data_IF_867818005534
#
_entry.id   IF_867818005534
#
_cell.length_a   1.000
_cell.length_b   1.000
_cell.length_c   1.000
_cell.angle_alpha   90.00
_cell.angle_beta   90.00
_cell.angle_gamma   90.00
#
_symmetry.space_group_name_H-M   'P 1'
#
loop_
_entity.id
_entity.type
_entity.pdbx_description
1 polymer ?
#
# COMPACT_ATOMS: atom_id res chain seq x y z
N UNK A 1 -12.82 7.48 26.39
CA UNK A 1 -11.84 7.20 25.34
C UNK A 1 -12.31 8.38 24.47
N UNK A 2 -10.86 8.93 23.42
CA UNK A 2 -10.84 10.44 22.41
C UNK A 2 -11.71 9.97 21.74
N UNK A 3 -13.11 9.95 20.78
CA UNK A 3 -13.88 10.29 20.02
C UNK A 3 -12.90 10.20 18.78
N UNK A 4 -12.42 9.10 18.14
CA UNK A 4 -12.07 9.54 16.67
C UNK A 4 -12.33 10.32 15.58
N UNK A 5 -12.16 11.75 15.24
CA UNK A 5 -13.08 12.21 14.38
C UNK A 5 -13.32 11.50 13.44
N UNK A 6 -14.56 11.60 12.59
CA UNK A 6 -14.71 10.65 11.64
C UNK A 6 -13.69 11.26 10.23
N UNK A 7 -13.01 10.80 9.65
CA UNK A 7 -11.91 11.12 8.55
C UNK A 7 -13.03 11.21 7.29
N UNK A 8 -12.82 12.32 7.01
CA UNK A 8 -13.83 12.55 5.47
C UNK A 8 -14.19 11.23 4.35
N UNK A 9 -15.05 10.62 4.24
CA UNK A 9 -14.77 9.38 3.16
C UNK A 9 -14.98 9.54 1.81
N UNK A 10 -14.74 9.16 1.14
CA UNK A 10 -14.59 9.24 -0.31
C UNK A 10 -15.42 8.33 -0.79
N UNK A 11 -16.42 8.31 -1.56
CA UNK A 11 -17.76 7.02 -1.56
C UNK A 11 -17.99 6.72 -3.10
N UNK A 12 -17.67 6.96 -3.90
CA UNK A 12 -17.74 6.08 -5.42
C UNK A 12 -19.20 6.89 -5.98
N UNK A 13 -20.06 8.08 -4.97
CA UNK A 13 -20.82 8.27 -5.39
C UNK A 13 -21.20 10.04 -5.29
N UNK A 14 -20.54 10.35 -4.37
CA UNK A 14 -20.35 11.84 -3.83
C UNK A 14 -19.84 12.54 -5.24
N UNK A 15 -20.77 14.12 -5.67
CA UNK A 15 -19.99 14.44 -6.78
C UNK A 15 -19.03 15.45 -6.67
N UNK A 16 -18.50 15.62 -4.82
CA UNK A 16 -17.41 16.35 -4.93
C UNK A 16 -16.48 15.94 -4.59
N UNK A 17 -16.52 14.32 -4.82
CA UNK A 17 -15.47 13.35 -3.99
C UNK A 17 -14.18 13.95 -4.87
N UNK A 18 -13.69 14.46 -5.94
CA UNK A 18 -12.34 14.73 -6.47
C UNK A 18 -11.85 16.27 -5.84
N UNK A 19 -12.88 17.35 -5.38
CA UNK A 19 -12.55 18.36 -4.67
C UNK A 19 -12.07 18.00 -3.14
N UNK A 20 -12.64 17.33 -2.64
CA UNK A 20 -12.76 16.54 -1.12
C UNK A 20 -11.26 16.20 -1.14
N UNK A 21 -10.87 14.94 -2.17
CA UNK A 21 -10.04 14.26 -2.42
C UNK A 21 -8.52 15.64 -2.64
N UNK A 22 -8.86 16.54 -3.39
CA UNK A 22 -7.97 17.96 -3.85
C UNK A 22 -7.54 18.72 -2.40
N UNK A 23 -8.95 18.64 -1.17
CA UNK A 23 -8.01 19.18 -0.13
C UNK A 23 -7.26 18.01 0.50
N UNK A 24 -7.91 17.08 0.83
CA UNK A 24 -6.95 15.91 1.55
C UNK A 24 -5.43 15.74 1.67
N UNK A 25 -5.18 15.73 -0.16
CA UNK A 25 -3.96 15.62 -0.81
C UNK A 25 -3.25 17.24 -0.87
N UNK A 26 -3.77 18.29 -0.19
CA UNK A 26 -3.12 19.71 -0.12
C UNK A 26 -1.79 19.72 0.50
N UNK A 27 -2.22 18.76 1.80
CA UNK A 27 -1.24 18.90 3.18
C UNK A 27 0.45 17.97 1.91
N UNK A 28 0.19 16.93 1.70
CA UNK A 28 1.61 16.23 0.60
C UNK A 28 2.16 17.37 -0.68
N UNK A 29 0.81 17.69 -1.01
CA UNK A 29 1.15 18.64 -2.35
C UNK A 29 2.02 20.10 -1.97
N UNK A 30 2.03 20.17 -0.83
CA UNK A 30 3.13 21.31 -0.33
C UNK A 30 4.35 20.85 0.41
N UNK A 31 4.31 19.72 0.99
CA UNK A 31 5.33 18.99 1.21
C UNK A 31 6.22 18.86 -0.05
N UNK A 32 5.71 18.31 -1.04
CA UNK A 32 6.50 17.90 -2.02
C UNK A 32 6.75 18.72 -3.29
N UNK A 33 6.38 20.27 -2.92
CA UNK A 33 6.00 21.10 -3.82
C UNK A 33 7.41 21.70 -4.73
N UNK A 34 8.61 21.21 -4.51
CA UNK A 34 9.75 21.78 -4.88
C UNK A 34 10.67 20.43 -5.47
N UNK A 35 9.75 19.00 -5.27
CA UNK A 35 10.63 17.69 -5.75
C UNK A 35 10.02 17.56 -7.32
N UNK A 36 11.32 16.83 -7.92
CA UNK A 36 10.96 17.21 -9.28
C UNK A 36 10.37 16.05 -9.69
N UNK A 37 9.03 16.16 -10.42
CA UNK A 37 8.26 15.39 -10.90
C UNK A 37 8.79 14.29 -12.54
N UNK A 38 8.05 13.33 -11.84
CA UNK A 38 8.35 12.45 -13.42
C UNK A 38 7.74 12.15 -14.03
N UNK A 39 7.73 13.14 -15.71
CA UNK A 39 7.07 13.21 -16.70
C UNK A 39 6.82 12.11 -17.46
N UNK A 40 7.49 11.26 -17.44
CA UNK A 40 7.62 9.89 -18.35
C UNK A 40 8.81 8.74 -17.43
N UNK A 41 8.36 7.87 -18.18
CA UNK A 41 9.46 6.73 -17.59
C UNK A 41 10.76 6.68 -17.59
N UNK A 42 11.51 7.64 -18.69
CA UNK A 42 12.81 8.01 -19.03
C UNK A 42 13.22 8.12 -17.39
N UNK A 43 12.59 9.14 -16.93
CA UNK A 43 13.00 9.47 -15.92
C UNK A 43 13.14 9.38 -14.61
N UNK A 44 11.75 7.86 -14.66
CA UNK A 44 11.84 7.58 -13.32
C UNK A 44 13.28 6.13 -13.27
N UNK A 45 13.26 5.83 -14.53
CA UNK A 45 14.95 5.10 -14.95
C UNK A 45 16.01 5.47 -14.36
N UNK A 46 16.14 7.20 -14.60
CA UNK A 46 17.22 7.87 -14.74
C UNK A 46 17.40 8.14 -13.23
N UNK A 47 16.15 8.19 -12.10
CA UNK A 47 16.22 8.65 -10.81
C UNK A 47 16.57 6.92 -10.34
N UNK A 48 16.54 5.82 -10.98
CA UNK A 48 16.70 4.60 -9.78
C UNK A 48 17.87 4.77 -10.25
N UNK A 49 18.74 5.00 -11.35
CA UNK A 49 20.01 4.72 -12.21
C UNK A 49 21.31 5.78 -10.72
N UNK A 50 20.66 6.60 -10.66
CA UNK A 50 20.95 7.84 -9.89
C UNK A 50 20.85 7.26 -8.24
N UNK A 51 20.24 6.59 -7.91
CA UNK A 51 19.79 6.32 -6.66
C UNK A 51 18.96 7.15 -5.92
N UNK A 52 18.37 8.01 -6.34
CA UNK A 52 17.65 9.06 -5.59
C UNK A 52 15.99 7.70 -5.92
N UNK A 53 15.59 7.05 -6.93
CA UNK A 53 14.38 6.00 -6.24
C UNK A 53 15.06 4.83 -5.72
N UNK A 54 14.93 4.01 -5.03
CA UNK A 54 14.88 2.37 -4.74
C UNK A 54 13.84 1.89 -5.09
N UNK A 55 14.58 0.45 -5.57
CA UNK A 55 13.75 -0.64 -6.06
C UNK A 55 12.86 -1.21 -4.47
N UNK A 56 11.23 -0.97 -4.67
CA UNK A 56 10.37 -1.70 -3.36
C UNK A 56 10.30 -3.39 -3.26
N UNK A 57 10.99 -4.04 -2.45
CA UNK A 57 10.85 -5.33 -2.56
C UNK A 57 9.93 -5.81 -1.73
N UNK A 58 9.30 -7.08 -1.71
CA UNK A 58 8.26 -7.36 -0.17
C UNK A 58 9.05 -8.04 0.65
N UNK A 59 9.28 -8.00 2.20
CA UNK A 59 9.45 -8.44 3.29
C UNK A 59 7.81 -9.60 3.59
N UNK A 60 8.66 -10.06 4.99
CA UNK A 60 7.89 -10.24 6.22
C UNK A 60 6.26 -9.88 6.55
N UNK A 61 6.48 -8.68 6.06
CA UNK A 61 5.55 -7.44 6.76
C UNK A 61 4.37 -7.26 5.41
N UNK A 62 5.12 -7.24 4.24
CA UNK A 62 3.71 -7.04 2.99
C UNK A 62 5.06 -7.47 2.01
N UNK A 63 3.69 -7.38 0.95
CA UNK A 63 4.21 -7.77 -0.45
C UNK A 63 3.57 -7.25 -1.63
N UNK A 64 4.72 -6.40 -2.43
CA UNK A 64 3.84 -5.25 -3.50
C UNK A 64 3.03 -6.41 -4.51
N UNK A 65 1.77 -6.33 -5.11
CA UNK A 65 0.83 -6.75 -5.80
C UNK A 65 1.42 -7.31 -6.55
N UNK A 66 0.84 -8.74 -7.52
CA UNK A 66 2.07 -9.52 -8.57
C UNK A 66 1.98 -8.40 -9.59
N UNK A 67 1.28 -7.70 -10.41
CA UNK A 67 1.47 -6.76 -11.37
C UNK A 67 2.56 -5.64 -10.94
N UNK A 68 3.24 -5.50 -9.79
CA UNK A 68 4.20 -4.63 -9.55
C UNK A 68 5.67 -5.65 -9.38
N UNK A 69 5.66 -6.83 -9.19
CA UNK A 69 6.49 -8.20 -9.09
C UNK A 69 6.72 -8.47 -10.49
N UNK A 70 6.24 -8.46 -11.33
CA UNK A 70 6.09 -9.13 -12.87
C UNK A 70 7.29 -8.57 -13.38
N UNK A 71 8.23 -9.36 -13.69
CA UNK A 71 9.78 -8.91 -14.70
C UNK A 71 8.81 -8.11 -16.37
N UNK A 72 9.51 -6.62 -16.36
CA UNK A 72 9.27 -6.62 -16.98
C UNK A 72 7.84 -5.31 -17.32
N UNK A 73 7.18 -5.27 -16.36
CA UNK A 73 6.30 -4.49 -16.01
C UNK A 73 6.93 -3.16 -15.42
N UNK A 74 7.99 -2.69 -15.06
CA UNK A 74 8.27 -1.84 -14.29
C UNK A 74 7.93 -0.56 -15.24
N UNK A 75 8.19 -0.48 -16.60
CA UNK A 75 7.78 0.15 -17.68
C UNK A 75 6.16 0.86 -17.60
N UNK A 76 5.16 0.18 -17.06
CA UNK A 76 3.64 0.56 -16.87
C UNK A 76 3.74 0.39 -15.36
N UNK A 77 4.13 -0.16 -14.19
CA UNK A 77 4.02 -0.04 -12.96
C UNK A 77 5.27 -0.13 -12.33
N UNK A 78 6.12 1.03 -12.05
CA UNK A 78 7.25 1.12 -11.56
C UNK A 78 7.19 0.90 -9.80
N UNK A 79 7.53 -0.30 -10.06
CA UNK A 79 8.17 -0.55 -8.05
C UNK A 79 9.35 0.07 -7.45
N UNK A 80 8.98 1.53 -7.50
CA UNK A 80 10.47 2.20 -6.58
C UNK A 80 9.44 3.71 -5.86
N UNK A 81 10.46 3.54 -5.45
CA UNK A 81 10.14 4.93 -3.79
C UNK A 81 11.15 5.92 -3.51
N UNK A 82 10.93 6.74 -3.53
CA UNK A 82 12.14 7.74 -2.85
C UNK A 82 12.60 7.03 -1.73
N UNK A 83 13.74 6.77 -1.07
CA UNK A 83 15.02 5.81 -0.27
C UNK A 83 13.67 6.20 1.09
N UNK A 84 13.44 7.82 1.78
CA UNK A 84 13.00 7.55 3.05
C UNK A 84 11.56 7.30 2.69
N UNK A 85 10.45 7.53 1.72
CA UNK A 85 9.41 6.47 1.91
C UNK A 85 9.29 4.83 1.59
N UNK A 86 10.39 4.69 1.00
CA UNK A 86 10.59 3.39 1.13
C UNK A 86 11.18 2.84 2.73
N UNK A 87 11.76 3.22 3.65
CA UNK A 87 11.86 3.08 4.84
C UNK A 87 10.56 3.44 5.47
N UNK A 88 9.51 4.42 5.36
CA UNK A 88 8.62 4.71 5.91
C UNK A 88 6.94 3.31 5.87
N UNK A 89 7.39 3.08 4.19
CA UNK A 89 6.53 1.73 3.47
C UNK A 89 6.80 0.68 4.73
N UNK A 90 8.52 0.33 5.02
CA UNK A 90 8.54 -0.82 5.95
C UNK A 90 8.31 -0.46 7.54
N UNK A 91 8.58 0.90 8.03
CA UNK A 91 8.00 1.15 9.38
C UNK A 91 6.89 1.07 9.33
N UNK A 92 5.89 1.52 8.10
CA UNK A 92 4.15 1.43 8.72
C UNK A 92 3.88 -0.35 8.76
N UNK A 93 4.17 -1.25 7.83
CA UNK A 93 3.86 -2.25 7.70
C UNK A 93 4.44 -3.61 8.47
N UNK A 94 5.29 -3.02 9.45
CA UNK A 94 6.11 -3.33 10.95
C UNK A 94 5.11 -3.37 12.00
N UNK A 95 5.09 -2.17 11.93
CA UNK A 95 3.94 -1.84 12.96
C UNK A 95 2.49 -2.15 12.93
N UNK A 96 2.25 -2.06 11.78
CA UNK A 96 0.73 -2.69 11.67
C UNK A 96 0.66 -4.63 12.01
N UNK A 97 1.75 -4.73 11.32
CA UNK A 97 1.72 -6.20 11.46
C UNK A 97 1.84 -6.50 13.03
N UNK A 98 2.44 -5.77 13.88
CA UNK A 98 2.98 -5.65 15.38
C UNK A 98 1.94 -5.38 16.23
N UNK A 99 0.98 -4.44 15.65
CA UNK A 99 -0.09 -4.15 16.77
C UNK A 99 -1.07 -5.21 16.33
N UNK A 100 -1.47 -6.17 14.74
CA UNK A 100 -2.47 -7.40 14.70
C UNK A 100 -1.71 -8.35 15.18
N UNK A 101 -0.57 -8.57 16.13
CA UNK A 101 0.34 -9.65 16.64
C UNK A 101 -0.45 -9.25 18.10
N UNK A 102 -0.38 -8.07 18.48
CA UNK A 102 -1.25 -7.83 19.91
C UNK A 102 -2.18 -8.07 20.21
N UNK A 103 -3.23 -8.23 19.15
CA UNK A 103 -4.33 -8.50 19.08
C UNK A 103 -4.90 -10.19 19.23
N UNK A 104 -3.31 -10.76 19.18
CA UNK A 104 -3.88 -12.17 19.22
C UNK A 104 -4.48 -12.62 17.57
N UNK A 105 -3.87 -12.49 16.60
CA UNK A 105 -4.18 -12.83 15.31
C UNK A 105 -2.82 -13.86 15.06
N UNK A 106 -3.11 -14.78 14.30
CA UNK A 106 -2.15 -15.83 14.22
C UNK A 106 -1.05 -16.14 13.21
N UNK A 107 0.12 -15.40 12.93
CA UNK A 107 0.37 -14.09 12.26
C UNK A 107 2.29 -14.43 12.03
N UNK A 108 2.30 -15.86 11.29
CA UNK A 108 3.95 -16.26 11.31
C UNK A 108 3.99 -15.68 9.66
N UNK A 109 2.91 -15.09 8.73
CA UNK A 109 2.72 -14.59 7.63
C UNK A 109 1.82 -14.17 7.02
N UNK A 110 1.58 -13.14 7.88
CA UNK A 110 0.68 -11.90 7.42
C UNK A 110 1.59 -11.06 6.92
N UNK A 111 1.15 -10.79 5.49
CA UNK A 111 1.52 -9.43 4.88
C UNK A 111 0.48 -8.45 4.05
N UNK A 112 0.83 -7.30 4.49
CA UNK A 112 -0.31 -6.66 4.05
C UNK A 112 -0.01 -6.13 2.32
N UNK A 113 -1.11 -5.90 1.05
CA UNK A 113 -0.70 -5.90 -0.07
C UNK A 113 -0.40 -4.68 -0.56
N UNK A 114 1.24 -4.20 -1.19
CA UNK A 114 1.08 -2.92 -1.82
C UNK A 114 1.06 -2.64 -3.51
N UNK A 115 -0.44 -1.84 -3.61
CA UNK A 115 -1.03 -2.09 -4.90
C UNK A 115 -0.19 -0.52 -5.61
N UNK A 116 0.31 0.20 -5.50
CA UNK A 116 0.62 0.98 -6.40
C UNK A 116 1.79 2.55 -5.34
N UNK A 117 2.66 2.57 -6.35
CA UNK A 117 3.96 3.34 -5.99
C UNK A 117 4.43 4.39 -6.70
N UNK A 118 5.72 4.62 -7.51
CA UNK A 118 5.76 5.71 -8.20
C UNK A 118 5.01 6.02 -9.35
N UNK A 119 4.41 6.88 -10.04
CA UNK A 119 3.62 7.17 -11.31
C UNK A 119 4.64 8.03 -12.20
N UNK A 120 3.86 8.17 -13.64
CA UNK A 120 4.77 9.23 -14.12
C UNK A 120 3.37 10.17 -14.40
N UNK A 121 3.94 11.61 -15.31
CA UNK A 121 2.80 12.55 -15.02
C UNK A 121 1.75 11.80 -16.27
N UNK A 122 1.95 11.26 -17.30
CA UNK A 122 1.18 10.41 -18.48
C UNK A 122 0.43 9.36 -17.79
N UNK A 123 0.79 8.71 -17.05
CA UNK A 123 0.24 7.65 -16.20
C UNK A 123 -0.82 8.26 -15.30
N UNK A 124 -0.66 9.67 -14.44
CA UNK A 124 -1.49 10.29 -14.06
C UNK A 124 -2.54 10.67 -14.64
N UNK A 125 -2.36 11.32 -15.70
CA UNK A 125 -3.14 12.09 -16.79
C UNK A 125 -4.35 10.93 -17.12
N UNK A 126 -3.68 10.01 -17.19
CA UNK A 126 -4.64 8.96 -18.00
C UNK A 126 -5.88 8.20 -17.40
N UNK A 127 -5.41 8.80 -15.67
CA UNK A 127 -6.10 8.06 -14.26
C UNK A 127 -7.12 9.30 -14.23
N UNK A 128 -6.88 10.16 -14.41
CA UNK A 128 -7.65 11.40 -14.20
C UNK A 128 -8.62 11.85 -15.24
N UNK A 129 -8.10 10.82 -16.80
CA UNK A 129 -9.01 11.67 -17.75
C UNK A 129 -10.08 10.00 -17.97
N UNK A 130 -9.81 9.04 -17.53
CA UNK A 130 -10.64 7.93 -17.05
C UNK A 130 -11.65 7.99 -16.28
N UNK A 131 -11.73 9.02 -15.39
CA UNK A 131 -12.82 9.10 -14.69
C UNK A 131 -12.25 8.70 -13.19
N UNK A 132 -10.84 8.21 -12.95
CA UNK A 132 -10.64 7.27 -11.26
C UNK A 132 -10.86 8.58 -10.59
N UNK A 133 -10.60 8.08 -9.85
CA UNK A 133 -10.55 8.98 -7.92
C UNK A 133 -9.19 9.22 -7.95
N UNK A 134 -8.51 10.19 -8.84
CA UNK A 134 -7.15 10.47 -8.99
C UNK A 134 -7.51 12.54 -8.86
N UNK A 135 -6.62 13.09 -9.01
CA UNK A 135 -5.99 14.31 -9.15
C UNK A 135 -4.87 14.73 -9.73
N UNK A 136 -4.95 15.97 -10.66
CA UNK A 136 -3.76 16.42 -11.04
C UNK A 136 -2.35 17.14 -10.16
N UNK A 137 -1.18 16.58 -10.07
CA UNK A 137 -0.36 17.16 -9.56
C UNK A 137 -0.13 16.30 -8.33
N UNK A 138 -0.26 14.72 -8.42
CA UNK A 138 -0.33 13.45 -7.64
C UNK A 138 1.28 13.45 -6.98
N UNK A 139 1.35 13.36 -5.92
CA UNK A 139 2.62 12.89 -5.32
C UNK A 139 3.33 11.64 -5.69
N UNK A 140 2.34 10.85 -5.96
CA UNK A 140 3.16 9.39 -6.71
C UNK A 140 3.87 9.95 -7.77
N UNK A 141 3.86 11.01 -8.69
CA UNK A 141 4.86 11.69 -9.79
C UNK A 141 6.15 12.00 -9.20
N UNK A 142 6.27 12.33 -7.59
CA UNK A 142 7.58 12.68 -7.19
C UNK A 142 8.43 11.32 -6.71
N UNK A 143 7.74 10.10 -6.55
CA UNK A 143 7.87 8.93 -6.04
C UNK A 143 7.90 8.75 -4.50
N UNK A 144 7.23 9.58 -3.92
CA UNK A 144 6.42 9.64 -2.20
C UNK A 144 6.07 9.24 -1.54
N UNK A 145 4.43 8.47 -2.42
CA UNK A 145 3.36 8.58 -1.39
C UNK A 145 3.24 6.59 -1.78
N UNK A 146 2.86 5.69 -1.04
CA UNK A 146 2.23 4.37 -1.84
C UNK A 146 0.48 4.05 -1.42
N UNK A 147 0.42 3.35 -2.03
CA UNK A 147 -1.03 2.57 -1.68
C UNK A 147 -0.82 1.39 -1.51
N UNK A 148 -1.93 0.78 -0.23
CA UNK A 148 -2.13 -0.62 0.15
C UNK A 148 -3.63 -1.01 0.41
N UNK A 149 -3.89 -1.94 0.29
CA UNK A 149 -5.19 -2.56 -0.30
C UNK A 149 -5.37 -2.21 1.62
N UNK A 150 -7.18 -2.23 1.79
CA UNK A 150 -7.30 -1.95 3.36
C UNK A 150 -8.29 -3.13 3.12
N UNK A 151 -8.35 -3.96 2.47
CA UNK A 151 -9.53 -4.97 2.25
C UNK A 151 -9.08 -5.97 2.17
N UNK A 152 -8.02 -6.04 2.13
CA UNK A 152 -7.45 -7.56 1.64
C UNK A 152 -5.87 -7.43 1.97
N UNK A 153 -5.49 -8.87 2.56
CA UNK A 153 -3.96 -9.01 2.95
C UNK A 153 -3.32 -10.60 2.33
N UNK A 154 -2.07 -10.98 2.51
CA UNK A 154 -1.61 -12.35 1.85
C UNK A 154 -1.36 -12.68 3.33
N UNK A 155 -1.11 -14.07 2.98
CA UNK A 155 -0.86 -14.84 3.92
C UNK A 155 -0.01 -16.07 3.25
N UNK A 156 0.98 -16.82 3.57
CA UNK A 156 1.72 -17.66 3.51
C UNK A 156 1.32 -19.13 3.69
N UNK A 157 0.88 -19.80 2.66
CA UNK A 157 0.67 -21.17 3.25
C UNK A 157 1.82 -22.02 2.70
N UNK A 158 2.41 -22.56 3.27
CA UNK A 158 3.39 -23.74 3.04
C UNK A 158 3.70 -25.14 2.00
N UNK A 159 2.16 -25.09 1.12
CA UNK A 159 2.34 -25.96 0.36
C UNK A 159 1.27 -25.25 -0.75
N UNK A 160 0.91 -24.21 -0.73
CA UNK A 160 0.61 -23.65 -1.75
C UNK A 160 1.21 -22.00 -2.09
N UNK A 161 2.11 -21.67 -1.41
CA UNK A 161 2.62 -20.29 -1.62
C UNK A 161 1.60 -19.09 -0.92
N UNK A 162 1.56 -18.00 -2.09
CA UNK A 162 0.89 -16.93 -1.31
C UNK A 162 -0.57 -16.70 -1.76
N UNK A 163 -1.58 -16.58 -0.42
CA UNK A 163 -3.05 -16.97 -0.31
C UNK A 163 -3.18 -15.09 0.18
N UNK A 164 -4.43 -15.15 -1.05
CA UNK A 164 -5.25 -13.60 -0.79
C UNK A 164 -6.27 -13.52 0.05
N UNK A 165 -6.31 -13.19 0.89
CA UNK A 165 -7.36 -13.01 2.13
C UNK A 165 -8.38 -11.78 1.88
N UNK A 166 -9.64 -11.79 1.42
CA UNK A 166 -10.18 -10.49 1.01
C UNK A 166 -11.47 -10.35 2.09
N UNK A 167 -11.92 -9.30 2.26
CA UNK A 167 -13.22 -8.90 2.63
C UNK A 167 -14.38 -9.62 2.20
N UNK A 168 -14.79 -10.34 2.81
CA UNK A 168 -15.98 -10.73 2.25
C UNK A 168 -17.27 -9.59 1.63
N UNK A 169 -17.24 -8.10 1.71
CA UNK A 169 -17.80 -7.21 0.67
C UNK A 169 -17.05 -7.22 -0.55
N UNK A 170 -15.94 -7.77 -1.08
CA UNK A 170 -15.36 -7.63 -2.07
C UNK A 170 -15.66 -8.83 -3.23
N UNK A 171 -16.04 -8.04 -4.99
CA UNK A 171 -16.69 -8.53 -5.60
C UNK A 171 -15.66 -9.74 -5.69
N UNK A 172 -16.00 -11.13 -5.56
CA UNK A 172 -14.46 -12.26 -5.81
C UNK A 172 -15.29 -12.94 -6.66
N UNK A 173 -15.64 -12.52 -8.00
CA UNK A 173 -15.78 -13.08 -9.54
C UNK A 173 -15.05 -12.25 -10.66
N UNK A 174 -14.97 -10.94 -9.73
CA UNK A 174 -13.91 -10.09 -10.48
C UNK A 174 -12.34 -10.26 -10.51
N UNK A 175 -12.29 -10.77 -8.80
CA UNK A 175 -10.79 -11.53 -8.24
C UNK A 175 -10.93 -12.92 -8.94
N UNK A 176 -11.85 -13.15 -9.24
CA UNK A 176 -11.37 -14.76 -9.62
C UNK A 176 -10.70 -14.42 -11.27
N UNK A 177 -11.10 -13.24 -11.78
CA UNK A 177 -10.52 -13.44 -13.15
C UNK A 177 -9.39 -12.71 -13.09
N UNK A 178 -8.87 -12.43 -12.11
CA UNK A 178 -7.00 -12.17 -11.93
C UNK A 178 -6.48 -12.96 -11.70
N UNK A 179 -7.18 -14.11 -10.91
CA UNK A 179 -6.43 -15.42 -10.47
C UNK A 179 -6.23 -15.97 -11.63
N UNK A 180 -7.26 -16.21 -12.86
CA UNK A 180 -6.93 -16.94 -13.34
C UNK A 180 -5.53 -16.14 -14.59
N UNK A 181 -5.53 -14.87 -14.66
CA UNK A 181 -4.95 -13.86 -15.20
C UNK A 181 -3.51 -14.34 -14.96
N UNK A 182 -3.10 -14.46 -13.10
CA UNK A 182 -2.02 -15.00 -12.75
C UNK A 182 -1.38 -15.92 -12.79
N UNK A 183 -2.32 -17.19 -12.84
CA UNK A 183 -1.98 -18.57 -13.37
C UNK A 183 -1.64 -18.66 -14.30
N UNK A 184 -2.01 -18.27 -15.23
CA UNK A 184 -1.80 -18.50 -16.52
C UNK A 184 -0.11 -17.60 -16.96
N UNK A 185 0.43 -16.14 -16.59
CA UNK A 185 1.50 -15.95 -16.81
C UNK A 185 2.74 -16.32 -16.35
N UNK A 186 2.54 -17.22 -14.61
CA UNK A 186 3.74 -17.23 -14.12
C UNK A 186 3.69 -19.34 -13.61
N UNK A 187 4.00 -19.63 -14.66
CA UNK A 187 3.67 -20.97 -14.62
C UNK A 187 4.24 -22.04 -12.78
N UNK A 188 2.80 -21.44 -12.85
CA UNK A 188 2.52 -22.62 -10.98
C UNK A 188 2.58 -22.12 -9.45
N UNK A 189 3.06 -21.18 -9.13
CA UNK A 189 2.28 -20.69 -8.01
C UNK A 189 1.54 -19.66 -8.00
N UNK A 190 0.22 -20.56 -8.38
CA UNK A 190 -0.58 -19.55 -8.43
C UNK A 190 -1.07 -18.78 -7.15
N UNK A 191 -1.27 -17.60 -6.99
CA UNK A 191 -2.24 -16.81 -5.63
C UNK A 191 -3.59 -17.10 -6.17
N UNK A 192 -3.65 -17.86 -4.73
CA UNK A 192 -5.35 -18.38 -5.03
C UNK A 192 -6.29 -17.06 -3.68
N UNK A 193 -7.55 -17.36 -3.66
CA UNK A 193 -8.12 -16.36 -3.10
C UNK A 193 -8.27 -17.19 -1.71
N UNK A 194 -8.34 -16.86 -0.48
CA UNK A 194 -8.84 -17.75 0.51
C UNK A 194 -10.53 -17.76 0.05
N UNK A 195 -10.79 -19.19 0.73
CA UNK A 195 -12.25 -19.51 1.27
C UNK A 195 -13.37 -18.08 1.73
N UNK A 196 -14.21 -18.28 1.84
CA UNK A 196 -15.41 -17.19 2.84
C UNK A 196 -15.07 -17.39 4.12
N UNK A 197 -14.82 -16.75 5.19
CA UNK A 197 -14.86 -16.34 6.54
C UNK A 197 -13.10 -16.71 6.61
N UNK A 198 -11.96 -16.24 5.74
CA UNK A 198 -10.96 -16.49 6.87
C UNK A 198 -10.09 -14.84 7.25
N UNK A 199 -11.36 -14.21 6.17
CA UNK A 199 -11.08 -12.56 6.57
C UNK A 199 -11.03 -12.40 8.03
N UNK A 200 -10.04 -11.70 8.83
CA UNK A 200 -9.87 -11.24 10.28
C UNK A 200 -10.21 -10.34 10.24
N UNK A 201 -11.10 -8.92 10.51
CA UNK A 201 -11.21 -7.52 9.93
C UNK A 201 -10.38 -7.11 10.87
N UNK A 202 -9.56 -7.44 11.96
CA UNK A 202 -8.93 -7.48 12.93
C UNK A 202 -7.31 -6.34 12.55
N UNK A 203 -7.04 -7.00 11.23
CA UNK A 203 -5.81 -7.36 10.21
C UNK A 203 -6.43 -5.98 9.70
N UNK A 204 -6.97 -5.39 8.97
CA UNK A 204 -7.14 -4.22 8.49
C UNK A 204 -7.35 -2.88 9.67
N UNK A 205 -7.94 -3.70 10.63
CA UNK A 205 -8.23 -2.44 11.68
C UNK A 205 -6.57 -2.05 12.15
N UNK A 206 -5.80 -3.03 12.50
CA UNK A 206 -4.30 -2.84 12.69
C UNK A 206 -3.98 -1.89 11.82
N UNK A 207 -4.04 -2.33 10.76
CA UNK A 207 -3.36 -0.77 9.38
C UNK A 207 -3.80 0.47 9.66
N UNK A 208 -5.32 0.37 9.82
CA UNK A 208 -6.01 1.33 9.94
C UNK A 208 -5.74 2.55 11.18
N UNK A 209 -5.49 1.73 12.52
CA UNK A 209 -5.36 2.18 13.94
C UNK A 209 -3.67 3.17 13.44
N UNK A 210 -2.69 2.14 13.30
CA UNK A 210 -1.09 2.67 13.06
C UNK A 210 -1.42 3.42 12.34
N UNK A 211 -2.33 3.60 10.98
CA UNK A 211 -1.77 4.91 9.86
C UNK A 211 -2.50 6.11 10.53
N UNK A 212 -3.53 6.19 10.91
CA UNK A 212 -3.84 6.92 11.92
C UNK A 212 -3.28 7.91 12.51
N UNK A 213 -2.75 6.46 13.82
CA UNK A 213 -2.03 7.16 14.68
C UNK A 213 -0.65 8.20 13.84
N UNK A 214 -0.18 7.47 13.04
CA UNK A 214 1.24 8.53 12.40
C UNK A 214 0.89 9.46 11.88
N UNK A 215 -0.52 9.35 11.17
CA UNK A 215 -1.17 10.50 10.70
C UNK A 215 -1.10 11.88 11.46
N UNK A 216 -1.84 11.67 12.59
CA UNK A 216 -2.21 12.45 14.02
C UNK A 216 -1.05 13.30 14.43
N UNK A 217 0.11 12.14 14.41
CA UNK A 217 1.68 12.63 14.88
C UNK A 217 2.43 13.73 13.93
N UNK A 218 1.55 13.53 12.85
CA UNK A 218 2.30 14.48 11.66
C UNK A 218 3.80 13.68 10.39
N UNK A 219 3.69 12.46 10.75
CA UNK A 219 4.66 11.78 10.02
C UNK A 219 4.29 11.46 8.71
N UNK A 220 2.43 11.23 8.56
CA UNK A 220 2.35 10.99 7.22
C UNK A 220 0.90 11.67 6.90
N UNK A 221 0.61 12.35 5.33
CA UNK A 221 -0.47 12.07 5.09
C UNK A 221 -1.11 11.02 4.89
N UNK A 222 -2.37 10.92 5.45
CA UNK A 222 -3.05 9.60 5.05
C UNK A 222 -4.86 9.97 4.59
N UNK A 223 -4.95 9.19 3.19
CA UNK A 223 -6.05 9.19 2.66
C UNK A 223 -6.83 7.85 2.98
N UNK A 224 -7.78 8.05 3.13
CA UNK A 224 -9.07 6.80 3.23
C UNK A 224 -9.66 6.46 1.91
N UNK A 225 -9.53 5.73 0.65
CA UNK A 225 -10.45 5.32 -0.10
C UNK A 225 -11.35 4.63 0.15
N UNK A 226 -12.73 4.95 0.09
CA UNK A 226 -13.82 4.01 0.01
C UNK A 226 -13.76 3.09 1.09
N UNK A 227 -14.35 4.07 2.42
CA UNK A 227 -14.38 3.01 3.78
C UNK A 227 -15.55 2.24 3.49
N UNK A 228 -15.79 1.58 4.28
CA UNK A 228 -16.87 0.18 4.50
C UNK A 228 -17.11 -0.39 3.33
N UNK A 229 -16.46 -0.52 2.30
CA UNK A 229 -16.27 -1.34 1.16
C UNK A 229 -15.63 -2.52 0.95
N UNK A 230 -15.94 -3.01 -0.13
CA UNK A 230 -14.99 -4.17 -0.24
C UNK A 230 -13.98 -3.78 -1.38
N UNK A 231 -13.44 -2.62 -1.51
CA UNK A 231 -12.05 -2.07 -2.39
C UNK A 231 -11.75 -1.05 -1.75
N UNK A 232 -12.06 -0.89 -0.25
CA UNK A 232 -11.20 -0.11 0.71
C UNK A 232 -9.56 -0.06 0.34
N UNK A 233 -9.23 1.76 0.51
CA UNK A 233 -7.57 1.25 0.02
C UNK A 233 -7.00 2.50 0.67
N UNK A 234 -5.58 2.68 1.32
CA UNK A 234 -5.10 3.60 1.57
C UNK A 234 -4.04 4.56 0.67
N UNK A 235 -4.24 5.55 0.59
CA UNK A 235 -3.12 6.24 0.31
C UNK A 235 -2.37 6.96 1.70
N UNK A 236 -0.99 6.79 1.92
CA UNK A 236 -0.11 7.02 2.19
C UNK A 236 1.06 7.53 2.03
N UNK A 237 1.21 9.14 2.09
CA UNK A 237 3.08 9.83 1.41
C UNK A 237 3.55 10.52 2.98
N UNK A 238 4.19 10.00 2.96
CA UNK A 238 5.51 10.20 4.39
C UNK A 238 5.62 11.77 4.36
N UNK A 239 5.87 12.08 5.38
CA UNK A 239 6.12 13.67 5.68
C UNK A 239 7.84 13.81 5.38
N UNK A 240 8.26 14.67 4.56
CA UNK A 240 9.74 14.52 4.31
C UNK A 240 10.60 15.15 5.25
N UNK A 241 10.11 15.79 6.28
CA UNK A 241 10.35 16.31 7.08
C UNK A 241 11.06 14.75 8.44
N UNK A 242 10.31 13.81 7.98
CA UNK A 242 10.67 12.46 8.83
C UNK A 242 11.80 12.02 8.41
N UNK A 243 13.20 11.52 8.82
CA UNK A 243 14.53 11.21 8.21
C UNK A 243 14.18 9.77 7.94
N UNK A 244 15.05 9.14 7.49
CA UNK A 244 14.98 7.67 7.04
C UNK A 244 15.77 6.66 8.65
N UNK A 245 16.29 7.28 9.26
CA UNK A 245 16.66 7.03 10.73
C UNK A 245 15.43 7.09 11.49
N UNK A 246 14.95 7.94 11.71
CA UNK A 246 14.01 8.20 12.12
C UNK A 246 12.61 7.04 12.10
N UNK A 247 12.13 6.83 10.83
CA UNK A 247 11.63 5.44 10.62
C UNK A 247 12.15 4.16 10.51
N UNK A 248 13.39 4.12 10.69
CA UNK A 248 14.40 2.72 11.34
C UNK A 248 14.46 2.83 12.46
N UNK A 249 13.78 3.80 13.60
CA UNK A 249 13.89 3.91 14.82
C UNK A 249 12.52 2.79 15.27
N UNK A 250 11.42 3.47 14.66
CA UNK A 250 10.40 2.62 14.67
C UNK A 250 10.01 1.91 14.47
N UNK A 251 10.90 0.92 13.54
CA UNK A 251 10.27 -0.73 13.43
C UNK A 251 10.93 -1.47 14.71
N UNK A 252 9.72 -2.45 14.55
CA UNK A 252 10.19 -3.36 15.95
C UNK A 252 11.52 -3.99 15.90
N UNK A 253 11.84 -4.21 16.88
CA UNK A 253 12.91 -5.78 16.86
C UNK A 253 12.51 -6.58 16.06
N UNK A 254 13.42 -7.37 15.04
CA UNK A 254 13.14 -8.48 14.48
C UNK A 254 12.93 -9.61 15.61
N UNK A 255 11.54 -10.14 15.76
CA UNK A 255 11.38 -11.02 16.27
C UNK A 255 11.78 -12.39 16.29
N UNK A 256 13.10 -12.77 17.16
CA UNK A 256 14.00 -14.06 16.46
C UNK A 256 13.06 -15.03 15.94
N UNK A 257 13.11 -15.79 14.58
CA UNK A 257 13.03 -17.16 14.61
C UNK A 257 12.54 -17.90 15.44
N UNK A 258 11.69 -17.70 16.35
CA UNK A 258 11.22 -19.16 17.50
C UNK A 258 11.05 -20.14 16.64
N UNK A 259 12.08 -21.28 17.06
CA UNK A 259 12.25 -22.43 16.26
C UNK A 259 10.70 -23.20 16.47
N UNK A 260 9.72 -22.79 15.19
CA UNK A 260 8.91 -23.18 15.47
C UNK A 260 8.27 -25.02 14.92
N UNK A 261 9.96 -25.82 15.07
CA UNK A 261 9.94 -27.54 14.94
C UNK A 261 9.95 -28.06 16.32
N UNK A 262 9.40 -27.03 17.22
CA UNK A 262 9.62 -27.40 18.32
C UNK A 262 8.39 -27.53 19.34
N UNK A 263 7.08 -27.33 18.42
CA UNK A 263 5.51 -27.32 18.91
C UNK A 263 5.11 -28.68 17.77
#
# INVERSE_FOLDING_TARGET
>A
MPQLQAEPRLSVTDPNERAQLEALVAPEKSWYAHHRRFEDIGMVMGAVSTGALVRVTGNSDFVPIARLRSPGTERIKPPFLLPASAAALRAVMALSVQRARAQGIAMNDLRYAVTSLVRTEQMQASLVQSGALAVEGSTHCVGAPFDVDASGYYRTDLEMGLVSVVSPLRDRDGMRSVERHLRGAHGGSGMRIAPEGEYDERVAQSLLDVTSQLHDMGYINRVLEFPDTGNQALHLCPNPDVTIDDWRSMQPEPVAATDLRAL
#
